data_IF_806570321866
#
_entry.id   IF_806570321866
#
_cell.length_a   1.000
_cell.length_b   1.000
_cell.length_c   1.000
_cell.angle_alpha   90.00
_cell.angle_beta   90.00
_cell.angle_gamma   90.00
#
_symmetry.space_group_name_H-M   'P 1'
#
loop_
_entity.id
_entity.type
_entity.pdbx_description
1 polymer ?
#
# COMPACT_ATOMS: atom_id res chain seq x y z
N UNK A 1 -30.74 14.23 1.69
CA UNK A 1 -29.91 13.88 3.14
C UNK A 1 -29.51 14.73 3.35
N UNK A 2 -29.59 14.71 5.32
CA UNK A 2 -28.27 15.54 5.64
C UNK A 2 -26.74 14.84 5.46
N UNK A 3 -25.93 15.63 5.58
CA UNK A 3 -24.41 14.74 5.44
C UNK A 3 -24.10 14.50 6.55
N UNK A 4 -23.57 13.44 6.65
CA UNK A 4 -23.41 12.27 7.65
C UNK A 4 -21.89 13.45 8.07
N UNK A 5 -21.69 13.85 9.56
CA UNK A 5 -20.34 14.57 9.70
C UNK A 5 -19.44 13.56 10.06
N UNK A 6 -18.06 14.31 9.90
CA UNK A 6 -17.08 13.80 10.08
C UNK A 6 -15.96 14.42 10.97
N UNK A 7 -15.95 14.00 12.71
CA UNK A 7 -15.70 14.85 13.49
C UNK A 7 -14.40 15.23 13.17
N UNK A 8 -13.33 14.74 12.79
CA UNK A 8 -11.80 15.13 12.90
C UNK A 8 -11.32 15.40 11.25
N UNK A 9 -10.73 16.22 10.76
CA UNK A 9 -9.68 15.97 9.30
C UNK A 9 -9.59 15.08 9.01
N UNK A 10 -9.28 14.69 7.88
CA UNK A 10 -8.40 14.33 6.42
C UNK A 10 -7.93 14.85 6.12
N UNK A 11 -6.48 14.22 5.86
CA UNK A 11 -5.52 14.72 5.05
C UNK A 11 -5.74 14.26 3.86
N UNK A 12 -5.63 15.19 2.69
CA UNK A 12 -6.00 14.63 1.28
C UNK A 12 -4.68 15.22 0.36
N UNK A 13 -4.22 14.64 0.05
CA UNK A 13 -3.35 14.60 -0.66
C UNK A 13 -3.32 14.24 -2.10
N UNK A 14 -3.37 15.39 -2.77
CA UNK A 14 -3.75 15.24 -4.53
C UNK A 14 -2.38 14.77 -5.40
N UNK A 15 -2.71 14.22 -6.54
CA UNK A 15 -1.60 14.04 -7.64
C UNK A 15 -1.29 14.05 -8.41
N UNK A 16 -1.45 13.25 -10.09
CA UNK A 16 -1.03 13.63 -10.86
C UNK A 16 -1.89 12.82 -12.54
N UNK A 17 -1.62 13.37 -13.44
CA UNK A 17 -2.13 12.92 -14.73
C UNK A 17 -3.91 12.25 -14.36
N UNK A 18 -3.73 11.17 -15.02
CA UNK A 18 -5.31 10.82 -15.36
C UNK A 18 -6.09 9.99 -13.72
N UNK A 19 -5.33 9.62 -13.10
CA UNK A 19 -5.48 9.94 -11.51
C UNK A 19 -6.31 11.08 -10.37
N UNK A 20 -5.25 12.17 -10.96
CA UNK A 20 -6.04 13.05 -10.49
C UNK A 20 -7.02 13.95 -10.76
N UNK A 21 -7.49 13.51 -11.92
CA UNK A 21 -9.27 13.68 -12.50
C UNK A 21 -10.24 13.06 -12.16
N UNK A 22 -9.41 11.87 -11.92
CA UNK A 22 -10.53 10.53 -11.34
C UNK A 22 -10.96 11.00 -10.07
N UNK A 23 -9.60 11.34 -9.21
CA UNK A 23 -9.76 11.63 -7.57
C UNK A 23 -10.49 12.82 -7.42
N UNK A 24 -10.65 14.12 -8.54
CA UNK A 24 -11.63 15.03 -8.68
C UNK A 24 -13.05 14.36 -8.30
N UNK A 25 -13.42 13.61 -9.65
CA UNK A 25 -14.52 13.09 -9.79
C UNK A 25 -14.97 12.31 -8.46
N UNK A 26 -14.57 11.07 -7.44
CA UNK A 26 -14.39 10.46 -6.67
C UNK A 26 -15.23 11.77 -5.48
N UNK A 27 -14.41 12.69 -5.35
CA UNK A 27 -14.59 13.53 -4.48
C UNK A 27 -15.60 14.40 -4.59
N UNK A 28 -15.84 14.83 -5.38
CA UNK A 28 -17.42 15.50 -5.88
C UNK A 28 -18.31 14.81 -6.09
N UNK A 29 -18.52 13.40 -6.27
CA UNK A 29 -19.44 12.99 -6.52
C UNK A 29 -19.84 11.60 -5.22
N UNK A 30 -18.76 11.02 -4.83
CA UNK A 30 -18.95 9.95 -4.02
C UNK A 30 -18.90 10.54 -2.80
N UNK A 31 -18.15 11.59 -2.29
CA UNK A 31 -17.57 11.67 -0.71
C UNK A 31 -18.43 13.19 -0.23
N UNK A 32 -18.25 14.21 -1.02
CA UNK A 32 -18.66 15.55 -0.35
C UNK A 32 -19.73 15.75 -0.44
N UNK A 33 -20.96 15.07 -1.42
CA UNK A 33 -22.32 14.83 -1.03
C UNK A 33 -22.78 14.09 -0.08
N UNK A 34 -22.28 13.11 0.47
CA UNK A 34 -22.86 12.25 0.95
C UNK A 34 -22.23 12.83 3.03
N UNK A 35 -20.82 13.51 2.88
CA UNK A 35 -20.37 13.97 3.91
C UNK A 35 -20.21 15.10 4.26
N UNK A 36 -20.21 15.59 5.84
CA UNK A 36 -19.46 16.85 6.33
C UNK A 36 -18.22 16.57 6.70
N UNK A 37 -17.19 16.86 5.99
CA UNK A 37 -15.63 16.36 6.13
C UNK A 37 -14.85 17.53 5.79
N UNK A 38 -13.90 17.77 7.04
CA UNK A 38 -13.02 19.33 6.77
C UNK A 38 -11.79 18.42 6.16
N UNK A 39 -11.03 18.79 5.03
CA UNK A 39 -9.99 18.30 4.21
C UNK A 39 -9.25 19.40 4.17
N UNK A 40 -7.75 18.64 4.91
CA UNK A 40 -6.66 19.54 4.57
C UNK A 40 -5.86 18.79 3.17
N UNK A 41 -6.23 20.34 2.68
CA UNK A 41 -5.73 19.64 1.42
C UNK A 41 -3.93 19.87 0.74
N UNK A 42 -3.15 18.99 0.15
CA UNK A 42 -1.95 19.37 -0.12
C UNK A 42 -1.93 19.05 -1.84
N UNK A 43 -1.33 19.65 -2.70
CA UNK A 43 -1.60 19.35 -4.03
C UNK A 43 0.56 18.62 -3.78
N UNK A 44 0.35 17.43 -4.23
CA UNK A 44 1.37 16.72 -4.74
C UNK A 44 1.51 16.23 -5.99
N UNK A 45 0.77 17.15 -6.83
CA UNK A 45 1.83 17.46 -8.58
C UNK A 45 2.63 17.31 -8.84
N UNK A 46 3.55 16.75 -9.35
CA UNK A 46 4.97 16.91 -10.07
C UNK A 46 5.47 18.38 -10.07
N UNK A 47 4.51 19.45 -10.79
CA UNK A 47 4.48 20.80 -10.70
C UNK A 47 4.81 21.81 -9.93
N UNK A 48 3.97 21.23 -8.84
CA UNK A 48 3.63 21.80 -7.37
C UNK A 48 4.64 21.87 -6.70
N UNK A 49 5.03 20.01 -6.70
CA UNK A 49 6.17 19.68 -5.93
C UNK A 49 7.61 20.19 -6.03
N UNK A 50 8.15 20.53 -7.69
CA UNK A 50 8.92 21.17 -8.22
C UNK A 50 9.13 22.47 -7.73
N UNK A 51 7.57 23.29 -7.43
CA UNK A 51 7.61 24.74 -7.29
C UNK A 51 8.40 24.66 -5.69
N UNK A 52 7.52 23.77 -5.08
CA UNK A 52 8.04 23.83 -3.88
C UNK A 52 9.36 23.40 -3.24
N UNK A 53 9.78 22.32 -4.12
CA UNK A 53 11.29 21.86 -3.99
C UNK A 53 10.84 20.85 -3.21
N UNK A 54 9.72 19.86 -2.80
CA UNK A 54 9.00 18.59 -2.73
C UNK A 54 8.96 19.11 -1.14
N UNK A 55 9.06 20.05 -0.55
CA UNK A 55 8.51 20.60 0.60
C UNK A 55 7.16 20.15 1.40
N UNK A 56 6.41 20.41 -0.15
CA UNK A 56 4.82 20.06 0.23
C UNK A 56 4.81 18.13 0.50
N UNK A 57 5.37 17.50 0.50
CA UNK A 57 5.25 16.07 0.64
C UNK A 57 5.87 16.13 2.29
N UNK A 58 6.72 16.87 2.98
CA UNK A 58 6.83 16.29 4.07
C UNK A 58 5.84 17.37 4.99
N UNK A 59 5.42 18.44 3.95
CA UNK A 59 4.40 18.77 5.12
C UNK A 59 2.99 18.31 5.54
N UNK A 60 2.75 17.17 4.34
CA UNK A 60 1.80 16.66 3.85
C UNK A 60 1.30 15.39 5.03
N UNK A 61 3.17 14.90 5.11
CA UNK A 61 3.28 13.47 5.46
C UNK A 61 2.95 13.93 7.56
N UNK A 62 3.50 15.05 7.46
CA UNK A 62 3.44 15.89 9.13
C UNK A 62 2.33 16.11 9.76
N UNK A 63 1.00 16.79 8.41
CA UNK A 63 -0.12 16.88 8.52
C UNK A 63 -0.92 14.84 8.85
N UNK A 64 -0.29 14.10 8.20
CA UNK A 64 -1.17 12.48 8.51
C UNK A 64 -0.72 12.80 9.76
N UNK A 65 0.21 13.10 10.14
CA UNK A 65 0.63 12.61 11.48
C UNK A 65 0.00 13.27 12.81
N UNK A 66 -0.01 14.29 12.34
CA UNK A 66 -1.13 15.47 13.56
C UNK A 66 -3.06 14.87 13.48
N UNK A 67 -3.05 14.45 12.08
CA UNK A 67 -4.45 14.21 11.95
C UNK A 67 -4.63 12.61 12.31
N UNK A 68 -3.91 12.14 11.65
CA UNK A 68 -4.00 10.46 12.05
C UNK A 68 -4.57 9.84 11.16
N UNK A 69 -5.04 10.10 9.61
CA UNK A 69 -5.57 10.06 8.66
C UNK A 69 -4.99 11.02 6.97
N UNK A 70 -4.54 9.98 6.61
CA UNK A 70 -4.22 10.58 5.50
C UNK A 70 -4.92 9.67 4.19
N UNK A 71 -5.64 10.31 2.76
CA UNK A 71 -5.95 9.69 1.68
C UNK A 71 -5.60 9.93 0.65
N UNK A 72 -4.63 9.90 -0.29
CA UNK A 72 -3.66 9.83 -1.43
C UNK A 72 -3.93 9.37 -2.57
N UNK A 73 -3.77 11.01 -3.45
CA UNK A 73 -3.81 9.99 -5.07
C UNK A 73 -2.64 9.58 -5.66
N UNK A 74 -2.30 8.76 -6.84
CA UNK A 74 -1.35 8.34 -7.62
C UNK A 74 -0.81 9.63 -7.72
N UNK A 75 1.01 9.71 -7.58
CA UNK A 75 1.91 10.75 -7.61
C UNK A 75 2.95 10.47 -8.67
N UNK A 76 3.19 11.25 -9.71
CA UNK A 76 4.91 10.80 -10.45
C UNK A 76 5.72 10.91 -9.76
N UNK A 77 6.96 9.41 -9.98
CA UNK A 77 8.04 9.26 -9.81
C UNK A 77 8.65 10.07 -10.63
N UNK A 78 9.31 10.95 -10.65
CA UNK A 78 10.42 11.33 -12.11
C UNK A 78 11.43 10.47 -12.45
N UNK A 79 11.95 10.21 -13.77
CA UNK A 79 12.79 9.04 -14.57
C UNK A 79 13.50 10.76 -14.74
N UNK A 80 14.25 10.37 -15.68
CA UNK A 80 14.78 11.34 -16.64
C UNK A 80 14.08 12.19 -17.86
N UNK A 81 13.43 10.86 -18.41
CA UNK A 81 12.78 11.63 -19.31
C UNK A 81 11.21 12.37 -19.16
N UNK A 82 11.18 11.97 -17.17
CA UNK A 82 10.14 13.15 -17.14
C UNK A 82 10.41 14.10 -16.68
N UNK A 83 11.58 14.59 -15.56
CA UNK A 83 12.22 15.54 -15.44
C UNK A 83 12.18 16.64 -16.76
N UNK A 84 12.99 15.95 -18.22
CA UNK A 84 12.71 16.73 -19.35
C UNK A 84 11.45 16.87 -19.71
N UNK A 85 10.84 16.54 -19.29
CA UNK A 85 9.33 16.91 -20.36
C UNK A 85 8.67 17.84 -19.40
N UNK A 86 8.53 18.01 -17.63
CA UNK A 86 8.24 18.84 -17.32
C UNK A 86 9.20 20.14 -16.62
N UNK A 87 9.78 19.77 -17.24
CA UNK A 87 11.40 20.71 -17.25
C UNK A 87 11.61 21.14 -15.88
N UNK A 88 11.81 20.08 -14.82
CA UNK A 88 11.91 19.77 -13.36
C UNK A 88 13.54 20.24 -13.08
N UNK A 89 13.61 20.82 -12.01
CA UNK A 89 14.64 21.73 -11.22
C UNK A 89 15.45 20.23 -10.86
N UNK A 90 14.72 19.19 -10.07
CA UNK A 90 15.91 17.85 -9.80
C UNK A 90 14.61 17.02 -10.08
N UNK A 91 15.24 15.77 -9.91
CA UNK A 91 14.90 14.15 -10.32
C UNK A 91 14.10 13.75 -8.75
N UNK A 92 13.19 14.47 -8.77
CA UNK A 92 12.92 14.12 -7.07
C UNK A 92 12.44 12.62 -6.86
N UNK A 93 12.74 12.30 -5.32
CA UNK A 93 12.43 11.16 -5.00
C UNK A 93 11.17 10.57 -4.93
N UNK A 94 10.65 9.56 -4.58
CA UNK A 94 8.89 9.05 -4.71
C UNK A 94 8.55 9.77 -3.29
N UNK A 95 7.13 10.41 -4.00
CA UNK A 95 6.58 10.84 -2.87
C UNK A 95 6.12 9.77 -1.66
N UNK A 96 5.61 8.93 -2.28
CA UNK A 96 5.51 7.96 -1.30
C UNK A 96 6.20 7.14 -0.32
N UNK A 97 8.05 7.27 -0.80
CA UNK A 97 9.23 6.60 0.05
C UNK A 97 9.16 7.76 0.98
N UNK A 98 8.88 8.75 0.85
CA UNK A 98 9.17 10.14 1.49
C UNK A 98 8.27 10.08 2.74
N UNK A 99 6.59 9.78 2.46
CA UNK A 99 5.72 9.88 3.25
C UNK A 99 5.92 8.68 4.34
N UNK A 100 6.13 7.70 3.55
CA UNK A 100 6.70 5.95 4.36
C UNK A 100 7.81 6.27 5.79
N UNK A 101 8.56 6.79 4.98
CA UNK A 101 10.07 6.94 6.08
C UNK A 101 9.67 8.42 7.17
N UNK A 102 8.67 8.78 6.99
CA UNK A 102 8.09 10.48 8.00
C UNK A 102 7.37 9.32 8.93
N UNK A 103 6.03 8.95 8.30
CA UNK A 103 5.07 7.77 9.50
C UNK A 103 6.00 6.40 9.87
N UNK A 104 6.44 5.74 9.46
CA UNK A 104 6.88 4.61 9.35
C UNK A 104 5.61 3.78 9.34
N UNK A 105 5.86 2.18 9.91
CA UNK A 105 4.72 1.15 10.16
C UNK A 105 4.84 0.59 8.77
N UNK A 106 3.62 -0.46 8.57
CA UNK A 106 3.43 -1.13 7.22
C UNK A 106 2.66 -0.90 6.83
N UNK A 107 2.42 -1.38 4.93
CA UNK A 107 2.36 -1.12 3.91
C UNK A 107 0.74 -2.69 3.56
N UNK A 108 -0.17 -2.45 4.38
CA UNK A 108 -1.02 -3.59 4.12
C UNK A 108 -1.95 -3.29 2.36
N UNK A 109 -1.50 -4.53 1.45
CA UNK A 109 -1.57 -4.52 0.24
C UNK A 109 -2.58 -5.60 0.52
N UNK A 110 -4.16 -5.24 -0.02
CA UNK A 110 -5.16 -6.17 0.30
C UNK A 110 -6.06 -5.80 -1.65
N UNK A 111 -6.38 -7.04 -2.12
CA UNK A 111 -6.77 -7.47 -3.10
C UNK A 111 -8.59 -7.05 -3.09
N UNK A 112 -9.02 -6.23 -4.25
CA UNK A 112 -10.30 -6.11 -4.32
C UNK A 112 -10.76 -7.22 -4.98
N UNK A 113 -11.63 -8.39 -3.88
CA UNK A 113 -12.19 -9.28 -4.70
C UNK A 113 -13.58 -9.20 -5.47
N UNK A 114 -13.71 -9.05 -6.57
CA UNK A 114 -14.98 -9.43 -7.16
C UNK A 114 -15.81 -10.51 -8.33
N UNK A 115 -16.48 -11.37 -7.67
CA UNK A 115 -17.30 -12.76 -7.93
C UNK A 115 -17.05 -13.35 -9.38
N UNK A 116 -17.40 -12.00 -10.41
CA UNK A 116 -17.77 -11.66 -11.99
C UNK A 116 -15.97 -11.52 -12.79
N UNK A 117 -15.26 -11.01 -11.96
CA UNK A 117 -14.20 -10.79 -12.10
C UNK A 117 -12.85 -12.26 -11.89
N UNK A 118 -12.35 -12.86 -13.37
CA UNK A 118 -11.84 -13.91 -13.36
C UNK A 118 -10.75 -13.79 -12.45
N UNK A 119 -9.92 -14.56 -11.99
CA UNK A 119 -8.70 -14.90 -11.00
C UNK A 119 -7.96 -15.65 -12.03
N UNK A 120 -6.40 -15.25 -11.96
CA UNK A 120 -5.42 -16.06 -12.89
C UNK A 120 -5.46 -17.37 -11.61
N UNK A 121 -5.42 -17.82 -10.30
CA UNK A 121 -5.42 -18.42 -9.24
C UNK A 121 -6.55 -18.50 -8.99
N UNK A 122 -7.38 -19.30 -9.85
CA UNK A 122 -8.85 -19.57 -9.41
C UNK A 122 -9.38 -20.17 -8.04
N UNK A 123 -8.40 -20.82 -7.31
CA UNK A 123 -8.43 -21.15 -6.17
C UNK A 123 -8.22 -20.09 -5.09
N UNK A 124 -7.80 -18.84 -5.28
CA UNK A 124 -8.38 -17.94 -4.47
C UNK A 124 -9.64 -17.13 -4.41
N UNK A 125 -10.67 -17.58 -3.20
CA UNK A 125 -11.39 -17.47 -3.22
C UNK A 125 -11.80 -16.01 -1.97
N UNK A 126 -10.95 -15.98 -1.32
CA UNK A 126 -10.78 -14.79 -0.70
C UNK A 126 -9.43 -14.26 -0.30
N UNK A 127 -9.13 -12.59 0.09
CA UNK A 127 -8.36 -12.13 0.16
C UNK A 127 -6.87 -12.54 0.93
N UNK A 128 -5.61 -12.38 0.08
CA UNK A 128 -4.20 -12.39 0.53
C UNK A 128 -3.93 -10.76 0.94
N UNK A 129 -3.40 -10.59 2.12
CA UNK A 129 -3.26 -9.43 2.68
C UNK A 129 -1.68 -9.17 2.52
N UNK A 130 -0.90 -8.79 1.99
CA UNK A 130 0.60 -8.66 2.00
C UNK A 130 0.43 -7.59 3.01
N UNK A 131 1.29 -8.00 4.36
CA UNK A 131 1.97 -6.63 4.89
C UNK A 131 3.36 -6.67 4.68
N UNK A 132 3.89 -5.35 4.04
CA UNK A 132 4.88 -4.78 3.55
C UNK A 132 5.80 -4.43 4.71
N UNK A 133 7.25 -4.41 5.49
CA UNK A 133 7.86 -3.95 6.39
C UNK A 133 8.49 -2.72 5.28
N UNK A 134 7.87 -1.57 5.79
CA UNK A 134 8.14 -0.34 4.62
C UNK A 134 9.51 0.34 5.08
N UNK A 135 10.52 -0.19 5.93
CA UNK A 135 12.08 0.17 6.64
C UNK A 135 12.90 -0.79 6.00
N UNK A 136 14.16 -0.19 5.67
CA UNK A 136 15.75 -1.10 5.77
C UNK A 136 15.92 -1.84 4.44
N UNK A 137 16.38 -3.45 4.82
CA UNK A 137 16.71 -4.36 3.58
C UNK A 137 17.47 -3.37 2.21
N UNK A 138 16.93 -3.84 1.09
CA UNK A 138 17.61 -3.39 -0.08
C UNK A 138 16.90 -2.05 -0.26
N UNK A 139 15.87 -1.49 0.26
CA UNK A 139 15.72 0.13 0.05
C UNK A 139 16.67 1.00 1.07
N UNK A 140 17.44 0.53 1.90
CA UNK A 140 18.37 2.00 2.82
C UNK A 140 19.63 0.92 2.26
N UNK A 141 20.22 0.17 1.27
CA UNK A 141 21.24 -0.58 1.32
C UNK A 141 22.01 0.61 0.74
N UNK A 142 23.71 0.82 1.29
CA UNK A 142 24.75 1.38 0.60
C UNK A 142 25.13 -0.01 -0.28
N UNK A 143 25.22 0.30 -1.51
CA UNK A 143 26.31 -0.48 -2.56
C UNK A 143 27.47 0.48 -3.24
N UNK A 144 28.49 -0.57 -3.86
CA UNK A 144 29.09 0.20 -4.82
C UNK A 144 29.58 -0.44 -5.54
N UNK A 145 30.53 -0.36 -7.31
CA UNK A 145 31.37 -1.03 -7.84
C UNK A 145 32.51 -0.66 -7.78
N UNK A 146 33.03 -2.31 -7.36
CA UNK A 146 34.21 -2.68 -7.19
C UNK A 146 35.12 -2.67 -8.10
N UNK A 147 36.41 -1.89 -8.34
CA UNK A 147 36.90 -1.66 -9.78
C UNK A 147 38.18 -2.65 -9.87
N UNK A 148 38.78 -3.29 -9.35
CA UNK A 148 39.78 -4.27 -9.43
C UNK A 148 40.31 -4.91 -8.17
N UNK A 149 40.92 -5.72 -8.19
CA UNK A 149 41.21 -6.31 -6.78
C UNK A 149 41.55 -6.29 -5.97
N UNK A 150 40.78 -6.41 -4.58
CA UNK A 150 41.35 -6.19 -3.34
C UNK A 150 40.02 -6.85 -2.23
N UNK A 151 40.71 -6.58 -0.99
CA UNK A 151 39.46 -7.04 -0.46
C UNK A 151 38.46 -5.89 0.71
N UNK A 152 37.34 -6.91 0.56
CA UNK A 152 36.01 -5.74 1.15
C UNK A 152 36.02 -6.43 2.57
N UNK A 153 36.42 -5.51 3.58
CA UNK A 153 35.84 -6.06 5.02
C UNK A 153 34.21 -4.88 5.44
N UNK A 154 33.46 -5.23 6.77
CA UNK A 154 32.58 -4.94 7.16
C UNK A 154 33.22 -4.74 8.74
N UNK A 155 32.78 -3.58 8.89
CA UNK A 155 33.04 -2.88 10.17
C UNK A 155 32.12 -2.41 10.89
N UNK A 156 31.71 -3.22 12.31
CA UNK A 156 30.40 -2.30 13.21
C UNK A 156 31.42 -1.61 14.29
N UNK A 157 31.56 -0.18 14.41
CA UNK A 157 32.20 0.23 15.56
C UNK A 157 31.72 0.90 16.79
N UNK A 158 31.49 -0.10 18.05
CA UNK A 158 30.77 0.62 19.07
C UNK A 158 30.66 2.27 19.77
N UNK A 159 29.44 2.52 19.89
CA UNK A 159 29.51 4.01 20.77
C UNK A 159 29.97 3.46 21.76
N UNK A 160 30.13 2.90 22.50
CA UNK A 160 30.43 2.84 23.98
C UNK A 160 32.09 2.42 24.15
N UNK A 161 33.01 2.50 23.17
CA UNK A 161 34.35 2.53 23.13
C UNK A 161 34.46 1.14 22.95
N UNK A 162 33.58 -0.42 23.37
CA UNK A 162 34.11 -1.52 23.09
C UNK A 162 34.98 -2.02 21.39
N UNK A 163 35.45 -2.94 21.63
CA UNK A 163 35.94 -3.62 20.83
C UNK A 163 35.21 -3.75 19.57
N UNK A 164 35.93 -3.01 18.22
CA UNK A 164 34.75 -3.34 16.98
C UNK A 164 34.97 -4.41 16.50
N UNK A 165 34.01 -5.09 16.23
CA UNK A 165 33.36 -6.07 14.98
C UNK A 165 33.58 -6.37 13.56
N UNK A 166 34.87 -6.87 13.16
CA UNK A 166 35.44 -6.67 11.80
C UNK A 166 34.92 -8.14 11.21
N UNK A 167 34.62 -7.83 10.13
CA UNK A 167 33.94 -9.16 9.24
C UNK A 167 34.51 -8.91 7.55
N UNK A 168 35.68 -9.87 7.50
CA UNK A 168 35.79 -10.13 6.14
C UNK A 168 34.83 -10.64 5.19
N UNK A 169 34.55 -9.95 3.78
CA UNK A 169 33.27 -10.25 3.53
C UNK A 169 33.78 -10.92 1.90
N UNK A 170 34.52 -10.56 1.37
CA UNK A 170 35.41 -11.47 0.33
C UNK A 170 36.31 -10.48 -0.27
N UNK A 171 37.80 -11.32 -0.87
CA UNK A 171 38.67 -11.26 -1.26
C UNK A 171 38.45 -11.25 -2.94
N UNK A 172 37.88 -9.66 -3.66
CA UNK A 172 37.80 -9.71 -5.07
C UNK A 172 39.32 -10.10 -5.82
N UNK A 173 39.38 -10.63 -6.45
CA UNK A 173 40.50 -11.20 -7.84
C UNK A 173 40.37 -10.32 -9.40
N UNK A 174 39.45 -9.21 -8.72
CA UNK A 174 38.58 -8.70 -9.95
C UNK A 174 37.73 -7.14 -9.64
N UNK A 175 36.82 -6.88 -10.79
CA UNK A 175 35.69 -6.20 -10.54
C UNK A 175 34.55 -6.71 -10.04
N UNK A 176 33.74 -6.21 -9.68
CA UNK A 176 32.64 -6.50 -9.01
C UNK A 176 31.39 -5.91 -8.59
N UNK A 177 30.43 -6.40 -7.50
CA UNK A 177 29.77 -5.23 -6.91
C UNK A 177 29.43 -5.90 -5.58
N UNK A 178 29.05 -4.79 -4.30
CA UNK A 178 29.35 -5.21 -2.98
C UNK A 178 27.65 -3.98 -2.61
N UNK A 179 27.22 -4.75 -1.80
CA UNK A 179 26.16 -4.25 -0.53
C UNK A 179 26.27 -3.96 0.62
N UNK A 180 26.12 -3.43 1.31
CA UNK A 180 25.29 -3.78 2.74
C UNK A 180 24.15 -2.88 2.84
N UNK A 181 23.27 -4.11 3.75
CA UNK A 181 21.73 -3.24 3.88
C UNK A 181 21.58 -3.41 5.41
N UNK A 182 21.20 -2.82 6.51
CA UNK A 182 20.64 -2.78 7.66
C UNK A 182 18.93 -3.31 7.89
N UNK A 183 18.85 -3.15 9.06
CA UNK A 183 17.72 -2.95 10.12
C UNK A 183 17.59 -3.01 11.37
N UNK A 184 16.33 -2.40 12.27
CA UNK A 184 16.43 -1.71 13.63
C UNK A 184 15.69 -2.92 14.18
N UNK A 185 15.89 -3.34 15.01
CA UNK A 185 15.27 -4.29 16.08
C UNK A 185 13.70 -3.24 16.60
N UNK A 186 13.80 -2.33 17.02
CA UNK A 186 12.42 -1.78 17.48
C UNK A 186 11.39 -1.66 15.76
N UNK A 187 12.28 -1.40 15.06
CA UNK A 187 11.11 -1.08 13.53
C UNK A 187 10.65 -2.66 13.15
N UNK A 188 11.51 -3.84 13.64
CA UNK A 188 10.84 -5.15 13.42
C UNK A 188 10.20 -5.33 14.44
N UNK A 189 9.99 -4.89 15.66
CA UNK A 189 9.08 -5.11 16.95
C UNK A 189 7.70 -4.62 16.35
N UNK A 190 7.67 -3.81 15.47
CA UNK A 190 6.91 -2.62 15.27
C UNK A 190 6.15 -3.51 14.42
N UNK A 191 7.11 -3.74 13.19
CA UNK A 191 6.34 -4.49 11.72
C UNK A 191 5.60 -5.98 12.66
N UNK A 192 6.06 -6.40 13.30
CA UNK A 192 5.51 -7.82 13.94
C UNK A 192 4.08 -7.23 14.77
N UNK A 193 3.84 -6.55 15.92
CA UNK A 193 3.16 -5.70 16.27
C UNK A 193 1.63 -5.25 15.25
N UNK A 194 1.89 -4.54 14.46
CA UNK A 194 1.80 -4.26 13.74
C UNK A 194 0.53 -5.41 12.24
N UNK A 195 1.34 -6.06 12.02
CA UNK A 195 1.14 -7.21 11.47
C UNK A 195 0.74 -8.24 12.10
N UNK A 196 0.23 -8.56 13.38
CA UNK A 196 -0.62 -9.35 14.31
C UNK A 196 -1.77 -8.70 14.44
N UNK A 197 -1.95 -7.36 15.08
CA UNK A 197 -2.76 -6.48 15.38
C UNK A 197 -3.77 -6.64 13.93
N UNK A 198 -3.33 -6.48 12.60
CA UNK A 198 -4.00 -6.51 11.70
C UNK A 198 -4.88 -7.39 11.45
N UNK A 199 -3.88 -8.89 11.65
CA UNK A 199 -4.59 -10.39 11.79
C UNK A 199 -5.80 -9.80 12.66
N UNK A 200 -5.82 -9.83 14.09
CA UNK A 200 -6.88 -9.87 14.78
C UNK A 200 -8.03 -8.74 14.36
N UNK A 201 -7.40 -7.75 13.95
CA UNK A 201 -8.96 -6.76 13.19
C UNK A 201 -9.75 -7.63 12.08
N UNK A 202 -8.85 -8.20 11.22
CA UNK A 202 -9.28 -9.10 10.10
C UNK A 202 -10.11 -10.46 10.77
N UNK A 203 -9.87 -10.91 11.91
CA UNK A 203 -10.31 -12.56 12.28
C UNK A 203 -9.27 -13.79 11.04
N UNK A 204 -8.30 -13.30 10.95
CA UNK A 204 -7.49 -13.77 9.91
C UNK A 204 -6.04 -14.51 10.46
N UNK A 205 -5.50 -15.02 10.09
CA UNK A 205 -4.02 -16.00 10.73
C UNK A 205 -2.64 -14.94 9.79
N UNK A 206 -2.42 -15.30 10.63
CA UNK A 206 -0.81 -14.14 10.19
C UNK A 206 -0.06 -15.49 9.98
N UNK A 207 1.28 -15.05 8.64
CA UNK A 207 2.18 -15.68 8.09
C UNK A 207 3.31 -15.00 7.72
N UNK A 208 4.56 -15.08 8.47
CA UNK A 208 5.86 -14.63 8.59
C UNK A 208 6.40 -15.12 7.76
N UNK A 209 6.83 -14.25 6.94
CA UNK A 209 8.60 -15.54 6.23
C UNK A 209 9.46 -14.84 5.66
N UNK A 210 10.62 -15.50 6.05
CA UNK A 210 11.72 -15.13 5.51
C UNK A 210 12.81 -16.36 4.85
N UNK A 211 14.03 -16.03 4.62
CA UNK A 211 15.15 -16.80 4.20
C UNK A 211 15.94 -17.18 5.31
N UNK A 212 15.85 -17.13 6.32
CA UNK A 212 16.80 -17.38 7.76
C UNK A 212 17.61 -18.56 7.60
N UNK A 213 17.06 -19.74 6.70
CA UNK A 213 18.26 -21.19 6.39
C UNK A 213 19.44 -20.47 5.64
N UNK A 214 19.29 -19.33 4.60
CA UNK A 214 20.12 -18.66 3.99
C UNK A 214 20.95 -17.63 4.97
N UNK A 215 20.30 -16.61 5.29
CA UNK A 215 20.39 -15.23 6.07
C UNK A 215 20.11 -15.57 7.40
N UNK A 216 21.02 -16.40 8.28
CA UNK A 216 20.58 -16.89 9.34
C UNK A 216 20.90 -16.06 10.28
N UNK A 217 21.42 -15.03 10.54
CA UNK A 217 21.58 -13.92 11.52
C UNK A 217 20.57 -12.91 10.76
N UNK A 218 20.31 -12.34 9.64
CA UNK A 218 19.57 -11.14 9.46
C UNK A 218 18.23 -11.76 9.33
N UNK A 219 18.00 -12.39 8.82
CA UNK A 219 16.86 -13.40 8.60
C UNK A 219 16.24 -13.54 10.16
N UNK A 220 16.86 -14.54 10.71
CA UNK A 220 16.80 -14.80 12.11
C UNK A 220 16.61 -14.15 13.20
N UNK A 221 17.03 -12.23 12.95
CA UNK A 221 16.84 -11.66 13.76
C UNK A 221 15.27 -11.18 13.79
N UNK A 222 14.84 -11.28 12.13
CA UNK A 222 13.19 -11.01 12.22
C UNK A 222 11.97 -11.69 12.52
N UNK A 223 12.47 -13.37 12.36
CA UNK A 223 12.04 -14.55 13.13
C UNK A 223 11.56 -14.68 14.57
N UNK A 224 12.88 -14.23 15.56
CA UNK A 224 12.90 -13.94 16.51
C UNK A 224 12.41 -13.21 17.34
N UNK A 225 12.23 -11.53 16.86
CA UNK A 225 11.48 -10.73 17.13
C UNK A 225 10.27 -11.13 17.14
N UNK A 226 9.12 -11.83 16.05
CA UNK A 226 8.03 -11.72 15.60
C UNK A 226 7.86 -13.15 16.22
N UNK A 227 8.29 -14.07 17.06
CA UNK A 227 8.02 -15.05 18.13
C UNK A 227 8.23 -14.22 19.13
N UNK A 228 8.95 -13.31 19.92
CA UNK A 228 9.12 -13.32 20.76
C UNK A 228 7.72 -11.96 21.38
N UNK A 229 7.22 -11.44 20.62
CA UNK A 229 6.04 -10.82 20.31
C UNK A 229 4.95 -10.96 20.12
N UNK A 230 5.12 -12.12 19.39
CA UNK A 230 3.89 -13.06 19.16
C UNK A 230 3.68 -13.93 20.85
N UNK A 231 4.76 -14.90 21.55
CA UNK A 231 4.53 -14.93 22.46
C UNK A 231 3.85 -14.13 24.04
N UNK A 232 4.76 -12.67 23.56
CA UNK A 232 4.48 -11.89 24.77
C UNK A 232 3.52 -11.12 24.65
N UNK A 233 3.20 -10.69 24.19
CA UNK A 233 1.84 -9.60 23.53
C UNK A 233 0.64 -10.47 22.93
N UNK A 234 0.64 -11.33 21.60
CA UNK A 234 -0.73 -11.68 21.35
C UNK A 234 -1.11 -13.03 21.21
N UNK A 235 -0.27 -13.58 21.92
CA UNK A 235 -0.82 -15.37 21.67
C UNK A 235 -2.38 -15.54 22.21
N UNK A 236 -2.39 -14.97 23.36
CA UNK A 236 -3.46 -15.04 24.30
C UNK A 236 -5.20 -14.57 23.57
N UNK A 237 -4.74 -13.80 22.69
CA UNK A 237 -5.90 -12.85 22.01
C UNK A 237 -5.92 -13.35 20.63
N UNK A 238 -5.24 -14.36 19.99
CA UNK A 238 -5.11 -15.12 19.08
C UNK A 238 -5.98 -16.53 19.33
N UNK A 239 -5.52 -16.95 20.17
CA UNK A 239 -6.03 -18.14 20.99
C UNK A 239 -7.69 -17.86 21.10
N UNK A 240 -7.55 -16.80 21.85
CA UNK A 240 -9.66 -16.51 21.95
C UNK A 240 -9.91 -16.47 20.58
N UNK A 241 -9.68 -15.83 19.52
CA UNK A 241 -9.90 -15.40 18.25
C UNK A 241 -9.90 -16.55 17.28
N UNK A 242 -9.34 -18.09 17.77
CA UNK A 242 -9.15 -18.96 17.43
C UNK A 242 -8.14 -18.87 15.91
N UNK A 243 -7.66 -17.86 15.78
CA UNK A 243 -6.52 -17.72 14.80
C UNK A 243 -5.02 -18.12 15.13
N UNK A 244 -4.55 -18.07 13.94
CA UNK A 244 -2.79 -18.37 14.41
C UNK A 244 -1.71 -17.50 13.88
N UNK A 245 -0.68 -17.59 14.55
CA UNK A 245 0.64 -17.11 13.91
C UNK A 245 2.30 -18.20 13.60
N UNK A 246 2.71 -18.49 12.40
CA UNK A 246 3.17 -19.14 11.73
C UNK A 246 4.55 -18.71 11.57
N UNK A 247 5.70 -18.84 11.39
CA UNK A 247 6.65 -18.27 10.42
C UNK A 247 7.28 -19.40 9.56
N UNK A 248 7.14 -18.97 8.81
CA UNK A 248 7.25 -20.25 7.29
C UNK A 248 8.74 -19.58 6.31
N UNK A 249 9.48 -20.32 5.80
CA UNK A 249 10.65 -20.02 4.72
C UNK A 249 9.70 -19.63 3.35
N UNK A 250 10.39 -18.57 2.73
CA UNK A 250 9.29 -17.51 2.08
C UNK A 250 9.20 -18.35 0.33
N UNK A 251 10.22 -19.57 0.19
CA UNK A 251 9.34 -20.46 -1.03
C UNK A 251 8.51 -21.58 -0.28
N UNK A 252 8.29 -21.85 0.49
CA UNK A 252 7.23 -22.63 1.22
C UNK A 252 5.96 -21.81 1.32
N UNK A 253 5.99 -20.50 1.49
CA UNK A 253 5.08 -19.57 1.79
C UNK A 253 4.87 -19.30 0.54
N UNK A 254 4.99 -19.34 -0.67
CA UNK A 254 4.91 -19.21 -2.24
C UNK A 254 4.32 -20.12 -2.36
N UNK A 255 4.86 -21.54 -2.31
CA UNK A 255 3.87 -22.24 -2.56
C UNK A 255 2.36 -23.10 -1.91
N UNK A 256 2.76 -22.57 -0.85
CA UNK A 256 1.26 -22.86 0.03
C UNK A 256 0.23 -21.75 -0.43
N UNK A 257 0.58 -20.62 -0.69
CA UNK A 257 -0.23 -19.66 -1.05
C UNK A 257 -0.84 -19.58 -2.74
N UNK A 258 -0.27 -20.40 -3.33
CA UNK A 258 -1.08 -21.38 -4.26
C UNK A 258 -1.96 -21.82 -4.59
N UNK A 259 -1.44 -22.95 -3.50
CA UNK A 259 -2.62 -23.86 -3.11
C UNK A 259 -3.74 -23.48 -2.15
N UNK A 260 -3.55 -22.37 -1.10
CA UNK A 260 -4.60 -21.84 -0.05
C UNK A 260 -5.72 -21.02 -0.52
N UNK A 261 -6.91 -20.55 -0.44
CA UNK A 261 -7.66 -20.13 -0.69
C UNK A 261 -7.73 -18.71 -0.49
N UNK A 262 -6.52 -18.18 0.07
CA UNK A 262 -6.58 -16.70 0.95
C UNK A 262 -7.45 -17.13 2.49
N UNK A 263 -7.55 -15.30 2.69
CA UNK A 263 -7.97 -15.12 4.17
C UNK A 263 -6.99 -15.36 4.97
N UNK A 264 -5.89 -14.83 4.67
CA UNK A 264 -4.90 -14.71 5.88
C UNK A 264 -3.60 -13.47 5.31
N UNK A 265 -3.28 -12.89 6.35
CA UNK A 265 -2.10 -12.22 6.37
C UNK A 265 -0.93 -12.73 6.21
N UNK A 266 -0.19 -12.39 5.23
CA UNK A 266 1.20 -12.95 4.85
C UNK A 266 2.08 -11.24 5.12
N UNK A 267 2.91 -11.25 6.21
CA UNK A 267 3.76 -10.53 6.43
C UNK A 267 5.71 -10.91 5.98
N UNK A 268 5.41 -9.92 5.32
CA UNK A 268 6.96 -9.99 4.36
C UNK A 268 7.74 -9.08 4.87
N UNK A 269 9.00 -9.06 4.42
CA UNK A 269 10.21 -7.96 4.68
C UNK A 269 9.67 -7.37 3.66
N UNK A 270 10.50 -6.00 3.70
CA UNK A 270 10.50 -4.88 2.18
C UNK A 270 10.58 -5.33 0.83
N UNK A 271 11.64 -6.24 0.26
CA UNK A 271 11.43 -5.75 -0.83
C UNK A 271 10.73 -7.63 -1.06
N UNK A 272 10.45 -8.77 -0.14
CA UNK A 272 9.77 -9.84 -0.74
C UNK A 272 8.14 -9.33 -0.80
N UNK A 273 8.06 -8.28 -0.14
CA UNK A 273 6.64 -7.39 0.16
C UNK A 273 5.99 -7.07 -0.97
N UNK A 274 7.10 -6.35 -1.62
CA UNK A 274 6.90 -5.15 -2.30
C UNK A 274 6.86 -6.63 -4.04
N UNK A 275 7.21 -7.36 -4.18
CA UNK A 275 7.48 -8.49 -5.44
C UNK A 275 6.13 -8.99 -5.31
N UNK A 276 5.38 -9.93 -4.03
CA UNK A 276 4.50 -10.15 -3.56
C UNK A 276 3.27 -10.08 -3.40
N UNK A 277 3.46 -8.56 -3.51
CA UNK A 277 1.83 -7.64 -3.47
C UNK A 277 1.53 -7.27 -5.03
N UNK A 278 2.49 -7.38 -5.54
CA UNK A 278 2.30 -7.02 -6.87
C UNK A 278 1.95 -8.48 -7.63
N UNK A 279 2.80 -9.75 -7.72
CA UNK A 279 2.24 -10.85 -7.52
C UNK A 279 1.08 -11.40 -7.28
N UNK A 280 0.54 -11.09 -6.85
CA UNK A 280 -0.98 -11.39 -5.52
C UNK A 280 -1.85 -10.43 -6.04
N UNK A 281 -1.98 -9.47 -6.65
CA UNK A 281 -2.49 -8.44 -7.69
C UNK A 281 -2.67 -9.06 -8.84
N UNK A 282 -1.88 -9.65 -9.59
CA UNK A 282 -1.99 -10.17 -10.78
C UNK A 282 -2.94 -11.18 -10.70
N UNK A 283 -2.76 -11.82 -9.67
CA UNK A 283 -2.96 -13.34 -9.27
C UNK A 283 -4.53 -12.71 -9.41
N UNK A 284 -5.31 -12.14 -8.58
CA UNK A 284 -6.61 -11.75 -8.59
C UNK A 284 -7.10 -10.87 -9.68
N UNK A 285 -6.13 -10.80 -10.55
CA UNK A 285 -6.88 -10.40 -12.10
C UNK A 285 -6.51 -8.99 -12.25
N UNK A 286 -6.09 -7.94 -11.36
CA UNK A 286 -5.92 -6.83 -11.73
C UNK A 286 -4.71 -5.83 -10.92
N UNK A 287 -3.86 -4.83 -11.11
CA UNK A 287 -3.41 -4.05 -9.95
C UNK A 287 -4.28 -3.21 -9.80
N UNK A 288 -5.54 -2.26 -10.76
CA UNK A 288 -6.72 -1.29 -10.24
C UNK A 288 -7.60 -2.13 -9.10
N UNK A 289 -7.66 -3.24 -8.82
CA UNK A 289 -8.14 -4.25 -7.70
C UNK A 289 -7.37 -4.24 -6.92
N UNK A 290 -6.50 -3.61 -6.27
CA UNK A 290 -5.43 -3.29 -5.00
C UNK A 290 -5.70 -2.66 -4.19
N UNK A 291 -5.90 -2.85 -2.71
CA UNK A 291 -5.64 -1.18 -2.00
C UNK A 291 -3.76 -1.52 -1.42
N UNK A 292 -3.69 0.05 -0.93
CA UNK A 292 -3.26 0.36 0.18
C UNK A 292 -2.56 1.09 1.01
N UNK A 293 -2.87 0.46 2.07
CA UNK A 293 -2.86 1.22 3.55
C UNK A 293 -1.61 1.03 4.44
N UNK A 294 -1.19 2.27 4.79
CA UNK A 294 0.07 2.23 5.72
C UNK A 294 -0.67 2.11 6.77
N UNK A 295 -0.38 1.70 7.96
CA UNK A 295 -0.55 1.56 9.83
C UNK A 295 0.45 1.92 10.29
N UNK A 296 0.83 2.61 11.04
CA UNK A 296 1.35 2.40 12.79
C UNK A 296 1.52 1.89 13.93
N UNK A 297 2.13 1.26 13.85
CA UNK A 297 2.23 0.20 14.97
C UNK A 297 1.19 0.44 16.20
N UNK A 298 1.21 1.79 16.27
CA UNK A 298 0.19 1.97 17.71
C UNK A 298 -1.34 1.94 17.23
N UNK A 299 -1.53 2.12 16.12
CA UNK A 299 -2.74 2.16 15.42
C UNK A 299 -3.43 3.72 15.13
N UNK A 300 -2.94 4.58 15.44
CA UNK A 300 -2.72 6.00 15.70
C UNK A 300 -2.55 6.90 14.10
N UNK A 301 -2.21 6.33 13.30
CA UNK A 301 -2.00 6.36 11.82
C UNK A 301 -2.33 6.26 10.72
N UNK A 302 -2.90 6.76 10.17
CA UNK A 302 -3.27 5.39 8.94
C UNK A 302 -3.32 6.37 6.95
N UNK A 303 -2.00 5.99 6.23
CA UNK A 303 -2.65 6.46 5.41
C UNK A 303 -3.19 5.54 3.88
N UNK A 304 -4.32 5.92 3.44
CA UNK A 304 -4.56 4.77 2.03
C UNK A 304 -4.08 5.67 0.84
N UNK A 305 -4.04 4.93 -0.13
CA UNK A 305 -3.68 5.23 -1.63
C UNK A 305 -3.99 4.08 -1.93
N UNK A 306 -4.56 4.39 -4.14
CA UNK A 306 -4.20 3.11 -4.92
C UNK A 306 -3.07 2.58 -5.12
N UNK A 307 -2.87 1.26 -5.24
CA UNK A 307 -1.89 0.36 -5.51
C UNK A 307 -0.89 0.61 -6.66
N UNK A 308 -1.60 1.25 -7.64
CA UNK A 308 -1.08 1.97 -9.26
C UNK A 308 -0.67 3.13 -9.11
N UNK A 309 0.14 3.37 -10.68
CA UNK A 309 0.36 4.87 -10.92
C UNK A 309 -0.47 5.63 -11.51
N UNK A 310 -0.20 6.40 -12.05
CA UNK A 310 -0.97 7.94 -12.99
C UNK A 310 -1.72 7.30 -13.80
N UNK A 311 -1.35 6.52 -14.42
CA UNK A 311 -2.38 6.31 -15.76
C UNK A 311 -2.13 7.21 -17.03
N UNK A 312 -0.89 7.51 -16.92
CA UNK A 312 -0.35 8.43 -18.18
C UNK A 312 -0.63 8.09 -19.46
N UNK A 313 -0.96 7.11 -20.22
CA UNK A 313 -1.37 6.53 -21.28
C UNK A 313 -2.62 7.07 -21.52
N UNK A 314 -3.83 6.60 -20.52
CA UNK A 314 -4.92 7.45 -20.72
C UNK A 314 -5.20 9.19 -20.38
N UNK A 315 -3.97 9.71 -19.86
CA UNK A 315 -4.30 11.22 -19.62
C UNK A 315 -4.15 11.88 -21.17
N UNK A 316 -3.02 11.03 -21.95
CA UNK A 316 -3.11 11.50 -22.82
C UNK A 316 -3.99 11.34 -24.02
N UNK A 317 -5.00 10.74 -23.41
CA UNK A 317 -5.86 10.34 -24.24
C UNK A 317 -6.86 11.34 -23.85
N UNK A 318 -6.89 12.10 -22.65
CA UNK A 318 -8.13 13.01 -22.09
C UNK A 318 -7.61 14.08 -22.92
N UNK A 319 -6.73 14.61 -22.26
CA UNK A 319 -5.86 15.90 -23.20
C UNK A 319 -6.26 15.76 -24.42
N UNK A 320 -6.12 14.69 -25.50
CA UNK A 320 -6.96 14.67 -26.65
C UNK A 320 -8.35 15.28 -27.14
N UNK A 321 -9.04 14.87 -25.64
CA UNK A 321 -10.40 15.24 -26.02
C UNK A 321 -11.06 13.68 -26.30
N UNK A 322 -10.19 12.27 -26.12
CA UNK A 322 -10.93 11.69 -26.48
C UNK A 322 -12.03 10.99 -24.68
N UNK A 323 -12.42 10.17 -24.50
CA UNK A 323 -12.84 9.35 -23.78
C UNK A 323 -12.27 8.50 -23.39
N UNK A 324 -12.05 8.12 -22.31
CA UNK A 324 -11.39 7.01 -21.15
C UNK A 324 -12.22 6.10 -20.33
N UNK A 325 -11.65 5.00 -20.30
CA UNK A 325 -12.31 4.09 -19.48
C UNK A 325 -11.10 3.56 -18.44
N UNK A 326 -10.87 4.33 -17.20
CA UNK A 326 -9.96 4.25 -16.43
C UNK A 326 -10.81 3.71 -15.37
N UNK A 327 -10.34 2.60 -14.62
CA UNK A 327 -10.72 2.15 -13.55
C UNK A 327 -10.68 2.86 -12.12
N UNK A 328 -11.48 3.39 -11.34
CA UNK A 328 -11.46 4.41 -10.19
C UNK A 328 -11.77 3.57 -9.08
N UNK A 329 -11.62 2.10 -9.20
CA UNK A 329 -11.82 1.69 -7.89
C UNK A 329 -10.88 1.41 -6.82
N UNK A 330 -9.87 1.33 -7.22
CA UNK A 330 -8.73 1.31 -5.99
C UNK A 330 -8.68 2.39 -5.25
N UNK A 331 -9.13 3.84 -6.25
CA UNK A 331 -9.01 5.40 -5.86
C UNK A 331 -10.07 5.33 -4.76
N UNK A 332 -11.15 5.12 -5.23
CA UNK A 332 -12.18 5.06 -4.48
C UNK A 332 -12.21 4.40 -3.04
N UNK A 333 -11.55 3.13 -3.35
CA UNK A 333 -11.36 2.05 -1.79
C UNK A 333 -9.88 3.25 -1.05
N UNK A 334 -9.10 3.64 -2.14
CA UNK A 334 -7.86 4.56 -0.75
C UNK A 334 -9.11 5.66 -0.30
N UNK A 335 -10.25 6.03 -0.41
CA UNK A 335 -10.95 7.30 0.25
C UNK A 335 -11.76 6.79 1.30
N UNK A 336 -12.57 5.11 1.02
CA UNK A 336 -13.79 4.76 1.93
C UNK A 336 -12.59 4.15 3.12
N UNK A 337 -11.15 3.34 2.65
CA UNK A 337 -10.10 2.97 4.04
C UNK A 337 -9.87 4.26 4.75
N UNK A 338 -9.41 5.18 4.28
CA UNK A 338 -9.18 6.65 4.80
C UNK A 338 -10.63 6.66 5.92
N UNK A 339 -11.52 6.95 5.55
CA UNK A 339 -12.99 7.34 6.15
C UNK A 339 -13.48 6.38 6.89
N UNK A 340 -12.83 5.35 6.76
CA UNK A 340 -13.67 3.70 8.05
C UNK A 340 -12.20 3.86 8.93
N UNK A 341 -11.47 4.45 8.74
CA UNK A 341 -10.28 4.44 9.97
C UNK A 341 -10.46 5.76 10.58
N UNK A 342 -10.95 6.30 10.17
CA UNK A 342 -11.58 7.99 10.72
C UNK A 342 -12.54 7.94 11.62
N UNK A 343 -13.39 7.31 11.20
CA UNK A 343 -14.63 6.96 11.35
C UNK A 343 -14.28 5.48 13.11
N UNK A 344 -13.45 4.87 12.75
CA UNK A 344 -13.13 3.78 14.08
C UNK A 344 -12.29 5.19 15.43
N UNK A 345 -11.38 5.43 14.41
CA UNK A 345 -10.26 6.66 15.74
C UNK A 345 -11.43 7.75 16.30
N UNK A 346 -12.50 7.83 15.91
CA UNK A 346 -13.13 9.26 16.15
C UNK A 346 -13.90 8.58 17.37
N UNK A 347 -14.57 7.14 16.83
CA UNK A 347 -15.71 6.36 17.59
C UNK A 347 -17.38 6.84 17.19
N UNK A 348 -17.38 7.21 15.51
CA UNK A 348 -18.24 7.67 14.86
C UNK A 348 -18.90 6.64 14.00
N UNK A 349 -19.53 5.52 14.60
CA UNK A 349 -19.54 4.32 13.61
C UNK A 349 -20.34 4.61 11.98
N UNK A 350 -21.32 5.53 11.66
CA UNK A 350 -22.30 6.34 10.93
C UNK A 350 -20.86 6.59 9.86
N UNK A 351 -19.56 7.13 10.08
CA UNK A 351 -18.85 6.81 8.95
C UNK A 351 -18.11 5.88 8.36
N UNK A 352 -17.82 5.14 9.19
CA UNK A 352 -17.36 3.74 8.93
C UNK A 352 -18.10 2.88 8.06
N UNK A 353 -19.76 2.94 8.43
CA UNK A 353 -20.97 2.51 7.83
C UNK A 353 -21.20 2.94 6.30
N UNK A 354 -20.74 4.18 5.98
CA UNK A 354 -20.74 5.08 4.87
C UNK A 354 -19.83 3.98 3.99
N UNK A 355 -18.09 3.93 4.84
CA UNK A 355 -17.54 3.87 3.91
C UNK A 355 -17.45 2.45 2.95
N UNK A 356 -17.73 1.49 4.20
CA UNK A 356 -18.04 -0.14 3.75
C UNK A 356 -19.49 -0.40 3.03
N UNK A 357 -20.46 0.87 2.74
CA UNK A 357 -21.75 0.55 2.13
C UNK A 357 -20.77 1.23 0.46
N UNK A 358 -19.97 1.79 0.37
CA UNK A 358 -19.52 2.38 -0.64
C UNK A 358 -18.46 1.45 -1.29
N UNK A 359 -18.10 0.80 -0.70
CA UNK A 359 -17.03 -0.21 -0.97
C UNK A 359 -17.65 -1.62 -1.43
N UNK A 360 -19.18 -1.66 -1.19
CA UNK A 360 -20.18 -2.67 -1.02
C UNK A 360 -20.58 -2.79 -2.43
N UNK A 361 -20.95 -1.09 -2.53
CA UNK A 361 -22.22 -0.84 -3.60
C UNK A 361 -20.99 -0.94 -4.82
N UNK A 362 -19.72 -0.23 -4.38
CA UNK A 362 -18.77 -0.58 -5.73
C UNK A 362 -18.66 -1.83 -6.78
N UNK A 363 -18.15 -3.06 -5.47
CA UNK A 363 -18.37 -4.23 -6.24
C UNK A 363 -19.73 -4.71 -6.54
N UNK A 364 -20.60 -4.31 -5.84
CA UNK A 364 -21.97 -4.80 -6.15
C UNK A 364 -22.15 -4.05 -7.86
N UNK A 365 -21.94 -2.88 -8.54
CA UNK A 365 -21.69 -2.54 -9.57
C UNK A 365 -20.92 -2.99 -10.55
N UNK A 366 -19.97 -3.46 -10.46
CA UNK A 366 -19.05 -4.09 -11.14
C UNK A 366 -19.95 -5.87 -11.55
N UNK A 367 -20.16 -6.62 -10.34
CA UNK A 367 -20.79 -7.82 -10.53
C UNK A 367 -22.03 -7.91 -11.30
N UNK A 368 -23.10 -6.87 -11.07
CA UNK A 368 -24.24 -6.63 -12.03
C UNK A 368 -24.08 -6.15 -13.43
N UNK A 369 -23.13 -6.06 -13.87
CA UNK A 369 -22.30 -5.82 -15.19
C UNK A 369 -21.42 -5.09 -15.43
N UNK A 370 -22.20 -3.73 -14.59
CA UNK A 370 -21.48 -2.32 -15.26
C UNK A 370 -19.82 -2.16 -15.01
N UNK A 371 -18.83 -2.13 -15.60
CA UNK A 371 -17.34 -1.98 -15.50
C UNK A 371 -16.89 -1.09 -16.60
N UNK A 372 -15.58 -1.16 -16.08
CA UNK A 372 -14.90 -0.19 -16.83
C UNK A 372 -14.01 -1.16 -17.83
N UNK A 373 -13.65 -0.69 -18.82
CA UNK A 373 -13.14 -1.39 -20.09
C UNK A 373 -11.69 -2.72 -19.29
N UNK A 374 -11.04 -2.43 -19.03
CA UNK A 374 -10.04 -2.96 -18.29
C UNK A 374 -10.77 -4.75 -17.30
N UNK A 375 -11.60 -4.51 -17.25
CA UNK A 375 -12.38 -5.31 -15.99
C UNK A 375 -13.25 -6.15 -17.21
N UNK A 376 -13.61 -5.88 -18.27
CA UNK A 376 -14.61 -6.11 -19.03
C UNK A 376 -13.84 -6.85 -20.24
N UNK A 377 -12.42 -6.60 -20.19
CA UNK A 377 -11.36 -7.19 -21.20
C UNK A 377 -11.56 -8.55 -20.47
N UNK A 378 -11.37 -8.48 -19.22
CA UNK A 378 -10.92 -10.11 -18.30
C UNK A 378 -12.02 -10.73 -18.40
N UNK A 379 -13.32 -10.73 -18.37
CA UNK A 379 -14.88 -11.66 -18.24
C UNK A 379 -14.78 -12.07 -19.72
N UNK A 380 -14.35 -10.96 -21.16
CA UNK A 380 -14.46 -11.73 -22.28
C UNK A 380 -14.93 -10.55 -23.60
N UNK A 381 -14.48 -10.90 -24.82
CA UNK A 381 -14.99 -10.00 -25.25
C UNK A 381 -15.75 -9.25 -25.77
N UNK A 382 -17.50 -9.79 -25.18
CA UNK A 382 -18.54 -9.39 -25.48
C UNK A 382 -19.18 -8.79 -24.19
N UNK A 383 -17.98 -8.68 -23.09
CA UNK A 383 -18.90 -7.44 -21.75
C UNK A 383 -18.88 -6.17 -22.33
N UNK A 384 -19.88 -5.43 -22.14
CA UNK A 384 -20.71 -4.28 -21.90
C UNK A 384 -19.27 -3.84 -20.97
N UNK A 385 -18.79 -2.45 -21.58
CA UNK A 385 -18.06 -1.75 -20.64
C UNK A 385 -18.70 0.12 -20.69
N UNK A 386 -18.53 0.90 -19.82
CA UNK A 386 -18.77 1.96 -19.47
C UNK A 386 -17.19 2.73 -19.44
N UNK A 387 -17.18 3.95 -19.40
CA UNK A 387 -15.93 5.00 -19.75
C UNK A 387 -16.08 5.29 -18.12
N UNK A 388 -14.92 6.15 -17.50
CA UNK A 388 -14.71 6.26 -16.11
C UNK A 388 -16.31 6.74 -15.77
N UNK A 389 -16.29 8.41 -15.81
CA UNK A 389 -17.65 8.75 -16.06
C UNK A 389 -19.22 8.33 -15.85
N UNK A 390 -19.29 7.41 -16.66
CA UNK A 390 -20.75 6.80 -16.97
C UNK A 390 -20.60 5.41 -15.89
N UNK A 391 -19.16 4.63 -15.28
CA UNK A 391 -19.23 3.78 -14.14
C UNK A 391 -19.31 4.41 -12.59
N UNK A 392 -18.74 5.69 -12.48
CA UNK A 392 -18.96 6.34 -11.21
C UNK A 392 -20.34 6.73 -11.08
N UNK A 393 -21.19 7.66 -12.38
CA UNK A 393 -22.83 7.70 -12.47
C UNK A 393 -23.11 6.48 -12.19
N UNK A 394 -22.99 5.44 -12.45
CA UNK A 394 -23.87 3.76 -11.76
C UNK A 394 -23.60 3.77 -10.74
N UNK A 395 -22.45 4.23 -9.68
CA UNK A 395 -21.93 3.60 -8.29
C UNK A 395 -22.83 4.92 -7.64
N UNK A 396 -22.82 6.08 -7.87
CA UNK A 396 -23.80 7.21 -7.55
C UNK A 396 -24.76 6.83 -7.45
N UNK A 397 -25.54 6.41 -8.33
CA UNK A 397 -26.92 6.09 -8.52
C UNK A 397 -27.39 4.73 -7.43
N UNK A 398 -26.70 4.07 -7.20
CA UNK A 398 -26.94 2.56 -6.73
C UNK A 398 -26.59 3.33 -5.38
N UNK A 399 -25.51 3.67 -4.98
CA UNK A 399 -25.03 4.37 -3.67
C UNK A 399 -26.34 4.94 -2.64
N UNK A 400 -26.78 5.94 -4.08
CA UNK A 400 -28.05 7.67 -3.15
C UNK A 400 -29.16 6.15 -3.09
N UNK A 401 -29.30 5.13 -3.79
CA UNK A 401 -30.81 4.16 -3.37
C UNK A 401 -30.10 3.09 -2.79
N UNK A 402 -28.66 2.77 -2.18
CA UNK A 402 -29.01 1.88 -0.16
C UNK A 402 -28.53 3.12 0.43
N UNK A 403 -28.62 4.57 0.50
CA UNK A 403 -28.68 4.79 1.47
C UNK A 403 -29.93 5.41 1.55
N UNK A 404 -30.99 5.89 1.00
CA UNK A 404 -32.22 5.99 1.24
C UNK A 404 -32.67 7.18 0.51
#
# INVERSE_FOLDING_TARGET
MAKIKVKNPVVELDGDEMTRIIWSFIKQQLIVPYLDVQLEYYDLGIEHRDATGDRVTVEAAEAIKRHGVGVKCATITPDEARVKEFGLKDMYRSPNGTIRNILGGVIFREPIVIANVPRLVPGWTKPIVIGRHAFGDQYRASDMVVRGEGKLTLTFTPADGSQPIELDVYDFPGGGVAMAMYNLDDSIRDFARTSLRYGLERGYPVYMSTKNTILKRYDGRFKDIFEEVYEGEFKSDFEAAGITYEHRLIDDMVASALKWEGGYVWACKNYDGDVQSDTVAQGFGSLGLMTSVLMTADGKTVEAEAAHGTVTRHYRLHQQGKPTSTNPIASIFAWTRGLAARGRMDGTPEVTEFAETLERVCVQTVESGKMTKDLALLIGPDQPWQTTEEFLASIDENLSRELG
#
